data_IF_906717894487
#
_entry.id   IF_906717894487
#
_cell.length_a   1.000
_cell.length_b   1.000
_cell.length_c   1.000
_cell.angle_alpha   90.00
_cell.angle_beta   90.00
_cell.angle_gamma   90.00
#
_symmetry.space_group_name_H-M   'P 1'
#
loop_
_entity.id
_entity.type
_entity.pdbx_description
1 polymer ?
#
# COMPACT_ATOMS: atom_id res chain seq x y z
N UNK A 1 14.58 57.06 29.74
CA UNK A 1 14.43 55.03 29.92
C UNK A 1 12.92 55.02 29.37
N UNK A 2 12.65 55.16 28.22
CA UNK A 2 11.13 54.87 28.06
C UNK A 2 10.97 53.33 27.22
N UNK A 3 11.30 52.02 27.86
CA UNK A 3 10.82 50.39 27.65
C UNK A 3 10.31 50.34 26.90
N UNK A 4 11.02 50.16 25.69
CA UNK A 4 10.11 49.55 24.32
C UNK A 4 9.94 47.69 24.78
N UNK A 5 9.18 47.66 25.56
CA UNK A 5 8.52 46.11 25.94
C UNK A 5 7.54 45.69 24.59
N UNK A 6 8.54 45.25 23.28
CA UNK A 6 7.45 44.76 22.20
C UNK A 6 7.48 43.38 22.69
N UNK A 7 6.39 43.22 23.64
CA UNK A 7 5.97 41.80 23.89
C UNK A 7 5.37 40.64 22.62
N UNK A 8 5.73 40.78 21.52
CA UNK A 8 4.76 39.98 20.57
C UNK A 8 5.40 39.01 20.81
N UNK A 9 5.27 37.97 21.69
CA UNK A 9 5.27 36.33 22.05
C UNK A 9 4.83 36.04 20.98
N UNK A 10 5.41 35.72 19.71
CA UNK A 10 4.50 35.06 18.51
C UNK A 10 4.45 33.41 19.32
N UNK A 11 3.38 32.71 19.15
CA UNK A 11 2.83 31.33 19.03
C UNK A 11 4.16 30.97 18.42
N UNK A 12 4.86 30.18 19.11
CA UNK A 12 6.10 29.22 18.31
C UNK A 12 4.96 27.72 18.69
N UNK A 13 3.94 27.91 17.56
CA UNK A 13 4.01 26.85 17.19
C UNK A 13 4.50 25.50 16.91
N UNK A 14 5.49 25.11 18.05
CA UNK A 14 6.20 23.99 17.81
C UNK A 14 5.49 23.02 17.04
N UNK A 15 4.97 22.92 15.76
CA UNK A 15 4.06 21.34 15.20
C UNK A 15 5.67 20.27 15.91
N UNK A 16 5.36 19.38 16.59
CA UNK A 16 5.70 18.99 17.18
C UNK A 16 5.77 17.50 16.08
N UNK A 17 6.94 17.41 15.70
CA UNK A 17 7.08 16.03 14.79
C UNK A 17 6.88 14.73 15.22
N UNK A 18 5.84 14.44 16.04
CA UNK A 18 4.91 13.22 16.30
C UNK A 18 5.06 12.44 15.05
N UNK A 19 6.36 11.70 15.22
CA UNK A 19 6.82 10.89 13.92
C UNK A 19 5.83 9.66 14.73
N UNK A 20 4.13 9.16 14.41
CA UNK A 20 3.75 7.96 14.80
C UNK A 20 4.66 6.91 13.86
N UNK A 21 5.14 6.21 15.29
CA UNK A 21 5.68 5.28 15.45
C UNK A 21 4.81 3.92 14.92
N UNK A 22 3.50 4.24 14.14
CA UNK A 22 2.71 3.44 13.69
C UNK A 22 3.37 1.94 12.74
N UNK A 23 3.77 0.80 13.44
CA UNK A 23 4.05 -0.62 12.85
C UNK A 23 2.68 -0.50 11.08
N UNK A 24 2.84 -0.58 10.17
CA UNK A 24 1.57 -0.58 9.18
C UNK A 24 1.64 -1.72 8.41
N UNK A 25 1.00 -2.95 8.31
CA UNK A 25 1.03 -3.42 7.47
C UNK A 25 -0.27 -3.78 6.98
N UNK A 26 0.00 -3.89 5.39
CA UNK A 26 -0.79 -5.02 4.48
C UNK A 26 -0.42 -6.15 3.98
N UNK A 27 -1.01 -7.69 4.57
CA UNK A 27 -1.20 -8.57 3.91
C UNK A 27 -1.83 -8.81 2.33
N UNK A 28 -0.67 -9.06 0.84
CA UNK A 28 -2.02 -9.44 0.03
C UNK A 28 -1.87 -10.86 -0.46
N UNK A 29 -2.54 -11.56 -0.69
CA UNK A 29 -2.44 -13.05 -0.79
C UNK A 29 -3.40 -13.35 -2.24
N UNK A 30 -2.68 -14.48 -3.02
CA UNK A 30 -3.67 -14.80 -4.07
C UNK A 30 -4.27 -15.94 -4.01
N UNK A 31 -5.79 -15.49 -4.10
CA UNK A 31 -6.84 -16.45 -3.75
C UNK A 31 -7.47 -17.18 -5.45
N UNK A 32 -7.62 -18.72 -5.59
CA UNK A 32 -8.25 -18.99 -7.19
C UNK A 32 -7.11 -19.19 -7.86
N UNK A 33 -5.96 -19.30 -7.84
CA UNK A 33 -4.93 -19.56 -8.40
C UNK A 33 -4.42 -21.05 -7.78
N UNK A 34 -4.95 -22.10 -8.31
CA UNK A 34 -4.80 -23.65 -7.70
C UNK A 34 -3.72 -23.88 -8.66
N UNK A 35 -2.91 -23.18 -9.42
CA UNK A 35 -1.82 -24.08 -10.37
C UNK A 35 -0.44 -22.58 -10.05
N UNK A 36 -0.76 -21.98 -9.17
CA UNK A 36 0.41 -21.31 -8.60
C UNK A 36 1.21 -20.37 -10.55
N UNK A 37 0.12 -19.56 -10.97
CA UNK A 37 0.32 -19.18 -12.11
C UNK A 37 0.46 -17.94 -11.94
N UNK A 38 0.58 -17.08 -10.47
CA UNK A 38 0.55 -15.86 -10.47
C UNK A 38 2.37 -15.89 -9.62
N UNK A 39 3.06 -14.72 -10.36
CA UNK A 39 3.75 -14.33 -9.08
C UNK A 39 3.64 -13.01 -8.55
N UNK A 40 3.54 -12.99 -7.27
CA UNK A 40 4.12 -11.46 -6.99
C UNK A 40 5.58 -11.21 -6.20
N UNK A 41 5.59 -10.04 -6.79
CA UNK A 41 7.05 -9.53 -7.06
C UNK A 41 6.71 -8.38 -5.91
N UNK A 42 7.00 -7.66 -4.69
CA UNK A 42 7.30 -6.18 -4.03
C UNK A 42 8.18 -5.40 -4.08
N UNK A 43 7.92 -4.05 -4.08
CA UNK A 43 8.97 -3.19 -4.43
C UNK A 43 9.71 -3.56 -2.69
N UNK A 44 11.34 -3.32 -2.64
CA UNK A 44 12.05 -3.68 -2.13
C UNK A 44 12.17 -2.77 -0.59
N UNK A 45 11.35 -1.36 -0.95
CA UNK A 45 11.52 -0.51 0.18
C UNK A 45 10.21 -0.54 0.91
N UNK A 46 9.27 -1.40 0.43
CA UNK A 46 7.43 -1.60 0.65
C UNK A 46 7.59 -3.15 1.08
N UNK A 47 8.53 -4.49 1.03
CA UNK A 47 8.27 -5.80 1.76
C UNK A 47 8.54 -5.53 2.77
N UNK A 48 7.81 -6.07 3.96
CA UNK A 48 7.82 -6.66 5.10
C UNK A 48 8.59 -7.93 5.34
N UNK A 49 8.39 -8.75 4.71
CA UNK A 49 9.06 -10.04 4.69
C UNK A 49 9.67 -10.17 3.78
N UNK A 50 11.16 -10.49 3.88
CA UNK A 50 12.57 -10.67 2.89
C UNK A 50 11.86 -12.11 1.85
N UNK A 51 11.06 -13.07 2.61
CA UNK A 51 10.91 -13.93 1.33
C UNK A 51 9.78 -14.35 1.73
N UNK A 52 8.91 -13.56 0.83
CA UNK A 52 7.01 -14.02 0.37
C UNK A 52 7.09 -15.18 -0.22
N UNK A 53 5.97 -16.07 -0.21
CA UNK A 53 5.82 -17.09 -1.18
C UNK A 53 5.28 -16.29 -2.20
N UNK A 54 5.70 -17.57 -3.53
CA UNK A 54 4.83 -17.21 -4.91
C UNK A 54 3.60 -16.33 -4.79
N UNK A 55 2.66 -16.44 -3.59
CA UNK A 55 1.11 -16.08 -3.74
C UNK A 55 0.94 -15.38 -2.66
N UNK A 56 1.85 -15.06 -1.65
CA UNK A 56 1.71 -14.00 -0.25
C UNK A 56 2.66 -13.47 -0.12
N UNK A 57 2.34 -12.01 0.13
CA UNK A 57 3.47 -10.91 -0.25
C UNK A 57 2.76 -9.65 1.14
N UNK A 58 4.20 -9.39 2.43
CA UNK A 58 3.14 -8.56 3.44
C UNK A 58 3.88 -7.29 2.99
N UNK A 59 3.30 -6.04 2.97
CA UNK A 59 3.41 -4.90 2.41
C UNK A 59 3.77 -4.01 3.95
N UNK A 60 4.33 -3.26 4.09
CA UNK A 60 4.76 -2.77 5.36
C UNK A 60 5.07 -0.68 5.09
N UNK A 61 3.71 -0.06 5.40
CA UNK A 61 3.54 1.67 5.48
C UNK A 61 4.13 2.16 6.17
N UNK A 62 5.11 1.59 7.39
CA UNK A 62 5.68 2.49 8.59
C UNK A 62 6.79 2.91 8.24
N UNK A 63 7.95 3.12 9.51
CA UNK A 63 9.29 4.10 9.83
C UNK A 63 10.01 3.39 9.07
N UNK A 64 9.73 2.31 9.00
CA UNK A 64 10.93 1.30 7.83
C UNK A 64 11.24 1.68 6.63
N UNK A 65 10.15 1.65 6.17
CA UNK A 65 10.16 2.58 4.66
C UNK A 65 10.97 4.12 4.63
N UNK A 66 12.04 3.72 3.99
CA UNK A 66 12.65 4.60 3.98
C UNK A 66 12.76 5.56 2.17
N UNK A 67 12.06 6.81 2.27
CA UNK A 67 11.66 7.53 1.17
C UNK A 67 13.35 8.03 0.64
N UNK A 68 13.41 8.25 -0.75
CA UNK A 68 14.74 8.31 -1.56
C UNK A 68 15.07 9.71 -0.67
N UNK A 69 14.49 10.46 -0.01
CA UNK A 69 15.23 11.55 1.25
C UNK A 69 15.69 11.48 2.47
N UNK A 70 15.45 10.18 2.72
CA UNK A 70 15.77 9.48 4.05
C UNK A 70 15.07 9.79 5.21
N UNK A 71 14.14 10.31 4.64
CA UNK A 71 12.52 10.50 5.44
C UNK A 71 11.82 9.46 5.52
N UNK A 72 11.35 8.67 7.09
CA UNK A 72 10.74 7.06 7.28
C UNK A 72 9.72 7.51 7.56
N UNK A 73 8.82 6.36 6.91
CA UNK A 73 7.56 6.64 6.60
C UNK A 73 6.77 7.84 5.34
N UNK A 74 5.13 7.66 5.76
CA UNK A 74 4.44 8.69 4.69
C UNK A 74 4.65 9.63 5.59
N UNK A 75 4.19 11.31 5.25
CA UNK A 75 4.19 12.36 5.60
C UNK A 75 2.80 12.10 6.55
N UNK A 76 2.56 13.00 7.75
CA UNK A 76 0.98 13.35 7.76
C UNK A 76 0.97 14.37 7.42
N UNK A 77 -1.14 14.09 7.44
CA UNK A 77 -1.89 15.23 6.61
C UNK A 77 -1.69 14.90 5.68
N UNK A 78 -1.35 14.07 5.05
CA UNK A 78 -1.25 14.08 3.48
C UNK A 78 -1.90 12.57 2.70
N UNK A 79 -1.80 13.24 1.07
CA UNK A 79 -2.07 11.71 0.23
C UNK A 79 -0.79 11.45 -0.54
N UNK A 80 -0.47 10.31 -0.46
CA UNK A 80 0.69 10.00 -1.23
C UNK A 80 0.59 8.77 -2.17
N UNK A 81 0.98 9.12 -3.68
CA UNK A 81 0.63 8.10 -4.30
C UNK A 81 2.24 7.64 -4.65
N UNK A 82 1.72 5.93 -4.77
CA UNK A 82 3.09 5.33 -5.28
C UNK A 82 2.97 4.26 -6.26
N UNK A 83 3.42 4.49 -7.11
CA UNK A 83 2.96 3.01 -8.50
C UNK A 83 3.70 2.15 -8.89
N UNK A 84 3.32 1.27 -8.95
CA UNK A 84 3.82 -0.60 -9.00
C UNK A 84 4.65 -0.78 -7.68
N UNK A 85 3.51 -0.98 -6.38
CA UNK A 85 4.52 -1.09 -5.03
C UNK A 85 4.52 -2.42 -5.32
N UNK A 86 2.91 -3.38 -5.87
CA UNK A 86 3.13 -5.43 -6.57
C UNK A 86 3.13 -5.21 -7.83
N UNK A 87 3.82 -6.36 -8.68
CA UNK A 87 3.95 -6.63 -9.94
C UNK A 87 3.28 -8.23 -9.78
N UNK A 88 2.04 -8.25 -10.13
CA UNK A 88 1.32 -9.27 -10.64
C UNK A 88 2.05 -9.90 -11.65
N UNK A 89 2.96 -10.74 -11.94
CA UNK A 89 2.81 -11.76 -13.52
C UNK A 89 2.33 -12.99 -13.26
N UNK A 90 1.69 -13.22 -15.05
CA UNK A 90 1.31 -14.65 -15.24
C UNK A 90 2.58 -15.67 -15.28
N UNK A 91 3.31 -16.30 -14.29
CA UNK A 91 4.01 -17.29 -14.96
C UNK A 91 3.63 -18.60 -15.23
N UNK A 92 2.35 -19.01 -15.23
CA UNK A 92 1.88 -19.67 -15.75
C UNK A 92 1.80 -20.07 -17.67
N UNK A 93 0.88 -20.91 -17.44
CA UNK A 93 0.97 -21.19 -19.05
C UNK A 93 -0.53 -21.03 -20.23
N UNK A 94 -1.23 -20.29 -19.43
CA UNK A 94 -2.69 -20.40 -19.32
C UNK A 94 -2.57 -18.94 -20.45
N UNK A 95 -3.29 -18.88 -21.11
CA UNK A 95 -3.83 -17.30 -21.78
C UNK A 95 -4.97 -16.65 -21.37
N UNK A 96 -5.10 -15.32 -21.21
CA UNK A 96 -6.26 -14.80 -20.67
C UNK A 96 -6.56 -14.90 -19.29
N UNK A 97 -5.60 -14.96 -18.08
CA UNK A 97 -5.73 -14.91 -16.78
C UNK A 97 -6.63 -13.32 -16.15
N UNK A 98 -7.70 -13.48 -15.76
CA UNK A 98 -8.02 -12.19 -15.53
C UNK A 98 -7.82 -12.71 -13.93
N UNK A 99 -7.06 -10.79 -13.40
CA UNK A 99 -6.55 -10.55 -12.21
C UNK A 99 -7.43 -9.56 -11.79
N UNK A 100 -8.14 -9.40 -10.54
CA UNK A 100 -8.95 -8.25 -10.10
C UNK A 100 -8.88 -8.70 -8.23
N UNK A 101 -9.00 -7.54 -7.28
CA UNK A 101 -9.41 -7.82 -6.22
C UNK A 101 -10.90 -8.20 -5.56
N UNK A 102 -10.76 -8.81 -4.94
CA UNK A 102 -11.99 -9.58 -4.25
C UNK A 102 -12.34 -9.23 -2.45
N UNK A 103 -13.39 -8.07 -2.30
CA UNK A 103 -13.59 -7.90 -1.19
C UNK A 103 -15.28 -8.67 -0.66
N UNK A 104 -15.22 -9.22 0.31
CA UNK A 104 -16.56 -9.73 0.47
C UNK A 104 -17.69 -9.74 -0.39
N UNK A 105 -17.32 -10.33 -1.80
CA UNK A 105 -18.28 -10.88 -2.73
C UNK A 105 -18.84 -9.52 -3.92
N UNK A 106 -17.83 -8.22 -3.85
CA UNK A 106 -17.61 -7.47 -4.61
C UNK A 106 -16.57 -7.94 -5.50
N UNK A 107 -16.16 -7.80 -6.85
CA UNK A 107 -14.87 -8.21 -7.67
C UNK A 107 -14.80 -6.59 -8.26
N UNK A 108 -13.68 -6.16 -8.15
CA UNK A 108 -12.94 -5.01 -9.01
C UNK A 108 -11.69 -4.90 -8.67
N UNK A 109 -11.44 -3.96 -9.67
CA UNK A 109 -9.82 -3.27 -9.66
C UNK A 109 -9.37 -2.06 -8.78
N UNK A 110 -9.90 -1.74 -7.47
CA UNK A 110 -9.52 -1.12 -6.37
C UNK A 110 -10.22 -1.87 -5.03
N UNK A 111 -9.24 -1.46 -4.19
CA UNK A 111 -9.65 -2.68 -2.75
C UNK A 111 -9.27 -0.94 -1.90
N UNK A 112 -9.37 -1.47 -0.51
CA UNK A 112 -9.53 0.04 0.51
C UNK A 112 -9.02 -1.05 2.05
N UNK A 113 -7.95 -0.86 2.61
CA UNK A 113 -7.81 -1.09 3.50
C UNK A 113 -7.62 0.22 4.95
N UNK A 114 -8.14 -0.21 6.08
CA UNK A 114 -8.70 1.22 6.59
C UNK A 114 -7.68 0.52 8.05
N UNK A 115 -6.54 1.41 7.87
CA UNK A 115 -5.58 1.12 9.52
C UNK A 115 -5.61 2.62 10.22
N UNK A 116 -5.08 2.12 11.31
CA UNK A 116 -5.23 3.21 12.74
C UNK A 116 -5.25 4.64 12.22
N UNK A 117 -4.56 4.64 11.30
CA UNK A 117 -3.06 5.77 11.19
C UNK A 117 -3.86 6.33 9.65
N UNK A 118 -4.09 5.68 8.78
CA UNK A 118 -3.63 5.76 7.35
C UNK A 118 -4.81 5.09 6.64
N UNK A 119 -5.79 5.57 5.33
CA UNK A 119 -6.37 4.72 4.68
C UNK A 119 -5.37 4.23 3.65
N UNK A 120 -5.34 3.00 3.28
CA UNK A 120 -4.69 2.65 2.16
C UNK A 120 -5.60 1.88 1.15
N UNK A 121 -5.07 2.82 -0.58
CA UNK A 121 -6.07 1.76 -1.35
C UNK A 121 -4.93 1.32 -1.97
N UNK A 122 -5.68 0.46 -3.31
CA UNK A 122 -4.96 -0.52 -3.58
C UNK A 122 -5.62 -0.64 -4.92
N UNK A 123 -4.98 -0.41 -6.48
CA UNK A 123 -5.62 -0.12 -7.88
C UNK A 123 -4.67 -0.99 -8.77
N UNK A 124 -5.25 -1.53 -9.38
CA UNK A 124 -5.06 -2.38 -10.72
C UNK A 124 -5.71 -1.63 -11.97
N UNK A 125 -4.76 -1.43 -13.28
CA UNK A 125 -6.26 -1.36 -14.38
C UNK A 125 -6.76 -2.14 -14.89
N UNK A 126 -8.01 -1.39 -15.18
CA UNK A 126 -9.48 -1.74 -15.57
C UNK A 126 -9.19 -2.75 -16.54
N UNK A 127 -9.81 -4.10 -15.91
CA UNK A 127 -10.05 -5.18 -17.53
C UNK A 127 -9.00 -5.72 -17.55
N UNK A 128 -7.77 -6.02 -16.47
CA UNK A 128 -6.32 -6.60 -17.57
C UNK A 128 -6.41 -8.33 -16.91
N UNK A 129 -6.28 -8.81 -18.46
CA UNK A 129 -6.15 -10.22 -19.42
C UNK A 129 -4.71 -10.48 -19.12
N UNK A 130 -3.71 -11.16 -18.10
CA UNK A 130 -2.65 -11.70 -18.61
C UNK A 130 -2.31 -12.68 -19.22
N UNK A 131 -1.37 -12.75 -20.44
CA UNK A 131 -0.93 -14.02 -21.08
C UNK A 131 0.31 -14.33 -20.55
N UNK A 132 0.75 -15.71 -20.78
CA UNK A 132 2.03 -16.17 -20.16
C UNK A 132 3.52 -15.05 -20.55
N UNK A 133 3.99 -14.95 -19.68
CA UNK A 133 5.00 -13.63 -19.37
C UNK A 133 4.78 -12.55 -19.38
N UNK A 134 3.64 -11.82 -19.20
CA UNK A 134 2.58 -10.87 -19.32
C UNK A 134 2.61 -10.55 -17.36
N UNK A 135 2.92 -8.97 -17.04
CA UNK A 135 2.66 -8.57 -15.66
C UNK A 135 1.53 -7.65 -15.96
N UNK A 136 0.98 -7.01 -14.55
CA UNK A 136 0.40 -6.11 -14.35
C UNK A 136 1.05 -5.42 -13.11
N UNK A 137 1.28 -4.64 -13.21
CA UNK A 137 1.77 -3.45 -11.66
C UNK A 137 0.34 -2.89 -11.15
N UNK A 138 0.85 -2.89 -9.81
CA UNK A 138 -0.53 -2.75 -8.55
C UNK A 138 0.34 -1.35 -8.09
N UNK A 139 -0.87 -0.28 -7.80
CA UNK A 139 -0.56 1.13 -7.35
C UNK A 139 -0.86 1.25 -6.22
N UNK A 140 -0.62 1.84 -5.06
CA UNK A 140 -0.74 2.10 -4.03
C UNK A 140 -1.05 3.46 -3.74
N UNK A 141 -2.32 3.90 -2.68
CA UNK A 141 -2.38 5.81 -2.26
C UNK A 141 -2.46 5.14 -1.10
N UNK A 142 -1.56 6.03 -0.14
CA UNK A 142 -1.89 6.17 1.09
C UNK A 142 -2.05 7.49 1.46
N UNK A 143 -3.76 7.80 2.21
CA UNK A 143 -4.15 8.82 2.91
C UNK A 143 -3.95 9.03 4.52
N UNK A 144 -3.17 9.96 4.85
CA UNK A 144 -3.24 10.04 6.61
C UNK A 144 -4.34 11.55 6.97
N UNK A 145 -4.89 11.93 6.23
CA UNK A 145 -5.22 13.49 6.16
C UNK A 145 -6.80 13.09 7.63
N UNK A 146 -7.27 12.20 7.25
CA UNK A 146 -8.41 11.13 7.73
C UNK A 146 -8.82 10.06 7.94
N UNK A 147 -7.76 9.55 7.98
CA UNK A 147 -7.50 8.08 8.75
C UNK A 147 -8.87 7.24 9.58
N UNK A 148 -9.56 6.58 8.73
CA UNK A 148 -11.04 5.91 9.45
C UNK A 148 -11.33 4.45 9.69
N UNK A 149 -9.68 3.69 9.52
CA UNK A 149 -9.56 3.00 10.60
C UNK A 149 -9.22 2.54 12.34
N UNK A 150 -9.04 1.20 12.34
CA UNK A 150 -8.87 1.32 13.51
C UNK A 150 -7.83 0.07 14.39
N UNK A 151 -7.70 -0.54 13.00
CA UNK A 151 -6.71 -2.23 12.96
C UNK A 151 -5.33 -1.32 12.68
N UNK A 152 -4.10 -2.07 12.83
CA UNK A 152 -2.46 -1.81 12.86
C UNK A 152 -2.44 -2.50 11.12
N UNK A 153 -3.27 -3.79 11.08
CA UNK A 153 -2.71 -4.49 10.01
C UNK A 153 -4.13 -4.76 9.74
N UNK A 154 -4.31 -5.41 7.93
CA UNK A 154 -5.31 -5.70 7.41
C UNK A 154 -4.85 -6.36 6.11
N UNK A 155 -5.55 -7.15 5.50
CA UNK A 155 -5.99 -8.22 4.32
C UNK A 155 -6.35 -7.53 3.16
N UNK A 156 -5.52 -8.29 2.18
CA UNK A 156 -5.99 -8.05 0.59
C UNK A 156 -6.01 -9.22 -0.31
N UNK A 157 -7.35 -9.32 -0.69
CA UNK A 157 -7.23 -10.70 -1.67
C UNK A 157 -7.01 -10.18 -3.34
N UNK A 158 -6.51 -10.63 -3.76
CA UNK A 158 -6.18 -11.00 -5.56
C UNK A 158 -6.84 -12.33 -6.03
N UNK A 159 -7.79 -11.83 -6.62
CA UNK A 159 -8.52 -13.30 -7.19
C UNK A 159 -7.92 -13.42 -8.45
N UNK A 160 -7.51 -14.89 -8.85
CA UNK A 160 -6.85 -15.11 -10.51
C UNK A 160 -8.02 -15.93 -10.98
N UNK A 161 -8.62 -15.88 -12.01
CA UNK A 161 -9.17 -16.94 -12.85
C UNK A 161 -8.99 -16.72 -14.32
N UNK A 162 -8.67 -17.68 -14.79
CA UNK A 162 -8.51 -18.69 -16.03
C UNK A 162 -9.99 -18.33 -17.24
N UNK A 163 -9.77 -17.36 -18.67
CA UNK A 163 -11.26 -17.41 -19.44
C UNK A 163 -11.58 -18.30 -20.11
#
# INVERSE_FOLDING_TARGET
MGALASGAAAVVGTGAFSTVEAERSVEVDVEGDAQAYLELTGDEDFIANPNPTESELELAFGVDVTAEGGGTGFNDDAVTEVEGIVTIANQGTEDDVLVEFGENGDDGNETEVHLEDADVTLTLPEDETLNPGESVDVDVTVDTTDPSGSESEGDVTIYAEAQ
#
